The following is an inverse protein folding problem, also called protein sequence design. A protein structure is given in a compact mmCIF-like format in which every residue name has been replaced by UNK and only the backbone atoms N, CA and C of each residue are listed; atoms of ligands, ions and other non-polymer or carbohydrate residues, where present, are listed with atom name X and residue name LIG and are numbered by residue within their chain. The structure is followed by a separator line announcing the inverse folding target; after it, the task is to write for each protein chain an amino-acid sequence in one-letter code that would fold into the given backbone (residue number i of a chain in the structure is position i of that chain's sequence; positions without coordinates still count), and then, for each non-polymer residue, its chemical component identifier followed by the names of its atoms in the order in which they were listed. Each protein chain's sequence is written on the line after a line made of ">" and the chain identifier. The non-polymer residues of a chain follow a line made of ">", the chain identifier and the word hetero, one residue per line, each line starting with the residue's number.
data_IF_146210731106
#
_entry.id   IF_146210731106
#
_cell.length_a   1.000
_cell.length_b   1.000
_cell.length_c   1.000
_cell.angle_alpha   90.00
_cell.angle_beta   90.00
_cell.angle_gamma   90.00
#
_symmetry.space_group_name_H-M   'P 1'
#
loop_
_entity.id
_entity.type
_entity.pdbx_description
1 polymer ?
#
# COMPACT_ATOMS: atom_id res chain seq x y z
N UNK A 1 -0.61 -14.27 17.56
CA UNK A 1 -0.26 -12.21 17.03
C UNK A 1 0.54 -12.73 16.03
N UNK A 2 0.54 -11.93 14.67
CA UNK A 2 1.89 -11.45 13.90
C UNK A 2 2.72 -10.91 14.83
N UNK A 3 3.65 -11.36 14.71
CA UNK A 3 5.14 -11.12 14.81
C UNK A 3 5.13 -9.39 14.37
N UNK A 4 4.91 -8.82 15.00
CA UNK A 4 5.28 -7.12 14.68
C UNK A 4 6.56 -6.65 13.71
N UNK A 5 7.33 -7.85 13.61
CA UNK A 5 8.49 -7.41 13.09
C UNK A 5 8.62 -8.12 10.93
N UNK A 6 7.11 -8.99 11.08
CA UNK A 6 7.32 -9.41 9.80
C UNK A 6 6.95 -8.46 8.18
N UNK A 7 6.51 -7.71 8.33
CA UNK A 7 6.28 -6.72 7.76
C UNK A 7 7.44 -4.99 7.55
N UNK A 8 7.45 -4.66 6.41
CA UNK A 8 8.38 -3.43 6.23
C UNK A 8 7.10 -3.09 5.55
N UNK A 9 6.18 -1.76 6.50
CA UNK A 9 5.63 -1.03 5.95
C UNK A 9 5.54 0.73 5.51
N UNK A 10 5.23 1.09 4.15
CA UNK A 10 5.92 2.29 4.58
C UNK A 10 4.02 3.22 4.38
N UNK A 11 3.87 4.10 5.34
CA UNK A 11 3.31 5.47 5.36
C UNK A 11 3.66 6.47 4.97
N UNK A 12 2.52 7.36 4.43
CA UNK A 12 2.36 9.17 4.12
C UNK A 12 1.61 9.48 4.97
N UNK A 13 2.02 10.61 5.76
CA UNK A 13 1.19 11.76 6.06
C UNK A 13 1.24 12.81 5.08
N UNK A 14 -0.26 13.25 4.91
CA UNK A 14 -0.63 14.11 4.18
C UNK A 14 -1.25 15.18 5.62
N UNK A 15 -0.55 16.43 5.16
CA UNK A 15 -1.45 18.08 6.08
C UNK A 15 -1.40 18.41 4.94
N UNK A 16 -3.07 19.42 5.44
CA UNK A 16 -3.46 20.83 4.52
C UNK A 16 -2.85 21.75 5.75
N UNK A 17 -2.56 22.54 5.78
CA UNK A 17 -1.97 23.55 6.43
C UNK A 17 -3.18 24.55 6.59
N UNK A 18 -4.15 24.86 5.57
CA UNK A 18 -5.11 25.56 4.94
C UNK A 18 -6.61 24.97 5.57
N UNK A 19 -6.21 23.89 6.58
CA UNK A 19 -7.59 23.16 6.76
C UNK A 19 -7.52 24.32 7.93
N UNK A 20 -9.69 24.36 7.85
CA UNK A 20 -10.35 25.84 8.32
C UNK A 20 -10.17 26.88 7.08
N UNK A 21 -9.97 27.08 6.20
CA UNK A 21 -10.15 28.09 4.91
C UNK A 21 -11.00 27.18 3.94
N UNK A 22 -11.77 27.59 3.76
CA UNK A 22 -12.99 26.89 2.72
C UNK A 22 -12.64 25.76 2.48
N UNK A 23 -13.37 24.70 2.74
CA UNK A 23 -12.81 23.53 1.37
C UNK A 23 -13.41 23.39 0.04
N UNK A 24 -11.86 23.54 -0.38
CA UNK A 24 -12.40 23.23 -1.79
C UNK A 24 -12.25 22.25 -2.11
N UNK A 25 -13.28 21.95 -2.77
CA UNK A 25 -13.85 20.73 -3.05
C UNK A 25 -13.15 19.89 -4.16
N UNK A 26 -11.52 20.78 -4.52
CA UNK A 26 -10.56 20.36 -4.94
C UNK A 26 -9.27 19.55 -4.40
N UNK A 27 -9.57 19.57 -2.94
CA UNK A 27 -8.37 19.15 -2.00
C UNK A 27 -8.37 17.62 -1.88
N UNK A 28 -7.40 16.93 -1.97
CA UNK A 28 -7.03 15.58 -2.43
C UNK A 28 -7.84 14.79 -0.89
N UNK A 29 -7.68 15.76 0.22
CA UNK A 29 -8.02 15.07 1.61
C UNK A 29 -10.04 14.99 1.43
N UNK A 30 -10.84 16.26 0.65
CA UNK A 30 -11.73 15.97 0.55
C UNK A 30 -12.15 14.85 -0.92
N UNK A 31 -11.16 14.69 -1.85
CA UNK A 31 -10.93 13.65 -2.84
C UNK A 31 -11.29 12.00 -1.85
N UNK A 32 -10.52 11.85 -1.21
CA UNK A 32 -10.19 10.62 0.07
C UNK A 32 -11.50 10.65 0.95
N UNK A 33 -11.89 11.68 1.52
CA UNK A 33 -13.23 12.02 1.62
C UNK A 33 -14.34 10.75 1.45
N UNK A 34 -14.84 11.83 0.21
CA UNK A 34 -15.98 11.52 -0.59
C UNK A 34 -15.72 9.94 -1.26
N UNK A 35 -14.25 9.55 -1.59
CA UNK A 35 -13.97 7.92 -1.82
C UNK A 35 -14.32 7.22 -0.39
N UNK A 36 -14.24 7.58 0.30
CA UNK A 36 -14.24 7.04 1.78
C UNK A 36 -16.21 6.42 1.71
N UNK A 37 -16.57 7.77 1.94
CA UNK A 37 -18.10 8.18 2.14
C UNK A 37 -18.92 7.01 1.28
N UNK A 38 -18.75 7.10 -0.23
CA UNK A 38 -18.61 5.87 -1.16
C UNK A 38 -18.60 4.73 -0.95
N UNK A 39 -17.70 4.16 -0.36
CA UNK A 39 -17.57 2.93 0.48
C UNK A 39 -18.04 2.75 1.15
N UNK A 40 -18.17 3.46 2.33
CA UNK A 40 -19.22 3.59 3.57
C UNK A 40 -20.65 2.88 3.36
N UNK A 41 -20.57 3.68 2.09
CA UNK A 41 -22.67 4.24 1.79
C UNK A 41 -22.58 2.85 1.04
N UNK A 42 -22.03 2.27 0.30
CA UNK A 42 -22.29 0.89 -0.30
C UNK A 42 -23.08 0.02 -0.02
N UNK A 43 -23.67 -0.65 -0.70
CA UNK A 43 -24.91 -2.06 -0.30
C UNK A 43 -24.47 -3.09 0.65
N UNK A 44 -22.99 -3.11 0.10
CA UNK A 44 -21.94 -4.60 0.59
C UNK A 44 -21.87 -4.18 2.02
N UNK A 45 -21.04 -3.17 1.96
CA UNK A 45 -20.53 -2.64 3.33
C UNK A 45 -21.63 -2.16 4.69
N UNK A 46 -21.58 -3.69 5.17
CA UNK A 46 -22.36 -3.52 6.68
C UNK A 46 -21.26 -3.53 7.77
N UNK A 47 -22.29 -3.12 8.86
CA UNK A 47 -22.14 -3.13 9.93
C UNK A 47 -22.03 -3.95 10.95
N UNK A 48 -20.35 -3.98 11.78
CA UNK A 48 -20.52 -5.02 12.42
C UNK A 48 -21.37 -5.39 13.47
N UNK A 49 -21.61 -6.57 13.98
CA UNK A 49 -22.53 -6.64 15.32
C UNK A 49 -21.71 -6.37 16.20
N UNK A 50 -22.25 -5.16 17.49
CA UNK A 50 -22.07 -4.42 18.40
C UNK A 50 -22.01 -5.66 19.49
N UNK A 51 -22.59 -6.41 20.09
CA UNK A 51 -22.46 -8.35 20.14
C UNK A 51 -22.30 -9.19 19.90
N UNK A 52 -21.32 -9.91 20.22
CA UNK A 52 -20.94 -11.21 20.00
C UNK A 52 -22.56 -12.17 20.57
N UNK A 53 -23.14 -13.44 19.23
CA UNK A 53 -24.02 -14.00 19.67
C UNK A 53 -23.37 -15.09 21.22
N UNK A 54 -24.89 -14.97 21.76
CA UNK A 54 -24.84 -15.86 22.82
C UNK A 54 -24.07 -17.07 23.29
N UNK A 55 -23.55 -17.90 22.23
CA UNK A 55 -22.77 -18.84 22.25
C UNK A 55 -21.14 -18.52 21.84
N UNK A 56 -20.99 -17.34 21.78
CA UNK A 56 -19.48 -17.08 21.63
C UNK A 56 -19.22 -16.01 22.71
N UNK A 57 -20.19 -15.64 23.67
CA UNK A 57 -19.22 -14.72 24.56
C UNK A 57 -18.45 -15.11 25.46
N UNK A 58 -18.77 -16.27 25.81
CA UNK A 58 -17.53 -16.56 26.86
C UNK A 58 -16.33 -16.73 26.27
N UNK A 59 -16.17 -17.38 25.26
CA UNK A 59 -14.70 -17.11 23.57
C UNK A 59 -13.98 -15.58 23.72
N UNK A 60 -15.65 -15.29 23.19
CA UNK A 60 -14.78 -13.30 22.92
C UNK A 60 -14.14 -12.68 24.26
N UNK A 61 -14.72 -12.84 25.60
CA UNK A 61 -14.74 -12.37 26.12
C UNK A 61 -12.76 -12.99 27.08
N UNK A 62 -12.69 -14.34 27.12
CA UNK A 62 -11.34 -14.76 27.05
C UNK A 62 -10.37 -14.51 26.10
N UNK A 63 -10.61 -14.30 24.83
CA UNK A 63 -9.50 -13.93 23.87
C UNK A 63 -9.57 -12.11 23.98
N UNK A 64 -10.46 -11.71 24.61
CA UNK A 64 -10.38 -9.87 24.89
C UNK A 64 -9.38 -9.74 25.96
N UNK A 65 -9.49 -10.72 26.92
CA UNK A 65 -9.05 -10.74 28.21
C UNK A 65 -7.50 -10.73 27.73
N UNK A 66 -6.83 -12.19 27.20
CA UNK A 66 -5.58 -12.35 26.74
C UNK A 66 -5.48 -11.19 25.95
N UNK A 67 -5.70 -10.64 25.05
CA UNK A 67 -5.63 -9.28 24.55
C UNK A 67 -5.08 -8.91 24.70
N UNK A 68 -5.82 -7.85 26.36
CA UNK A 68 -5.31 -6.64 26.90
C UNK A 68 -4.32 -6.99 28.03
N UNK A 69 -3.69 -8.44 28.24
CA UNK A 69 -2.74 -8.83 28.83
C UNK A 69 -1.49 -8.98 27.69
N UNK A 70 -2.05 -9.19 26.96
CA UNK A 70 -0.96 -9.12 25.59
C UNK A 70 -0.46 -8.02 25.54
N UNK A 71 -1.41 -6.84 25.81
CA UNK A 71 -1.32 -5.20 24.95
C UNK A 71 -0.58 -4.74 25.88
N UNK A 72 -0.83 -5.44 27.30
CA UNK A 72 0.13 -4.68 28.51
C UNK A 72 1.77 -5.01 28.88
N UNK A 73 1.81 -6.15 28.66
CA UNK A 73 2.69 -6.66 28.54
C UNK A 73 4.22 -6.28 27.77
N UNK A 74 2.77 -5.85 26.62
CA UNK A 74 4.06 -5.22 25.51
C UNK A 74 4.42 -3.91 25.58
N UNK A 75 3.16 -3.12 25.78
CA UNK A 75 3.68 -1.88 26.57
C UNK A 75 4.72 -1.61 27.10
N UNK A 76 4.78 -2.44 28.40
CA UNK A 76 5.52 -2.55 29.55
C UNK A 76 6.78 -2.51 29.48
N UNK A 77 6.93 -3.42 28.36
CA UNK A 77 8.30 -3.89 27.64
C UNK A 77 9.30 -3.06 26.49
N UNK A 78 7.95 -1.79 25.86
CA UNK A 78 8.26 -0.90 24.87
C UNK A 78 8.02 0.04 25.13
N UNK A 79 8.25 1.27 26.16
CA UNK A 79 8.21 2.60 26.53
C UNK A 79 8.56 3.40 25.53
N UNK A 80 9.99 2.92 25.24
CA UNK A 80 9.89 4.01 24.16
C UNK A 80 9.34 3.86 22.73
N UNK A 81 8.38 3.20 22.83
CA UNK A 81 7.60 3.79 21.67
C UNK A 81 6.46 4.24 21.42
N UNK A 82 5.71 4.72 22.77
CA UNK A 82 5.34 4.86 23.43
C UNK A 82 5.00 6.71 23.78
N UNK A 83 6.41 6.63 24.30
CA UNK A 83 7.60 7.98 24.38
C UNK A 83 8.05 8.74 22.90
N UNK A 84 7.90 8.22 21.77
CA UNK A 84 7.61 8.92 20.33
C UNK A 84 6.47 9.21 19.94
N UNK A 85 5.28 9.01 20.64
CA UNK A 85 4.23 9.47 20.37
C UNK A 85 3.74 11.25 20.33
N UNK A 86 4.82 12.05 20.96
CA UNK A 86 5.22 13.00 21.31
C UNK A 86 5.64 13.89 20.07
N UNK A 87 5.94 12.68 19.27
CA UNK A 87 6.47 13.53 18.02
C UNK A 87 5.68 14.51 17.02
N UNK A 88 6.23 15.68 16.64
CA UNK A 88 5.06 16.47 15.76
C UNK A 88 5.86 16.32 14.59
N UNK A 89 4.69 15.00 14.17
CA UNK A 89 4.93 14.98 12.56
C UNK A 89 4.50 15.68 11.51
N UNK A 90 3.73 17.15 11.90
CA UNK A 90 3.15 18.07 10.80
C UNK A 90 4.48 19.08 10.56
N UNK A 91 5.33 19.49 12.10
CA UNK A 91 6.51 20.02 11.69
C UNK A 91 8.13 19.35 10.91
N UNK A 92 7.76 17.88 10.58
CA UNK A 92 8.55 17.30 9.70
C UNK A 92 8.48 16.97 8.33
N UNK A 93 6.90 17.97 8.35
CA UNK A 93 6.58 17.60 6.69
C UNK A 93 7.26 18.29 6.46
N UNK A 94 7.13 18.30 4.37
CA UNK A 94 8.11 19.17 3.69
C UNK A 94 6.72 19.46 2.48
N UNK A 95 6.83 20.64 2.34
CA UNK A 95 5.77 21.25 0.84
C UNK A 95 6.04 20.30 -0.50
N UNK A 96 4.29 20.28 -1.14
CA UNK A 96 4.25 19.47 -2.08
C UNK A 96 4.12 19.72 -3.02
N UNK A 97 4.34 20.24 -4.30
CA UNK A 97 3.77 21.27 -5.32
C UNK A 97 2.49 20.99 -5.63
N UNK A 98 1.81 19.62 -6.02
CA UNK A 98 0.90 19.07 -5.69
C UNK A 98 0.47 17.16 -5.06
N UNK A 99 -0.62 16.80 -4.99
CA UNK A 99 -1.36 15.62 -4.68
C UNK A 99 -2.55 15.55 -5.68
N UNK A 100 -2.10 14.27 -6.04
CA UNK A 100 -3.11 13.76 -6.67
C UNK A 100 -4.06 12.29 -6.12
N UNK A 101 -5.60 12.02 -5.44
CA UNK A 101 -5.85 10.80 -5.12
C UNK A 101 -6.46 10.08 -6.80
N UNK A 102 -6.04 9.00 -6.76
CA UNK A 102 -6.79 7.95 -7.85
C UNK A 102 -6.84 6.80 -7.08
N UNK A 103 -7.84 6.09 -7.38
CA UNK A 103 -8.80 4.89 -7.46
C UNK A 103 -9.36 4.08 -8.53
N UNK A 104 -9.52 3.14 -8.39
CA UNK A 104 -10.22 2.15 -8.79
C UNK A 104 -11.46 2.62 -8.78
N UNK A 105 -12.87 1.95 -10.35
CA UNK A 105 -13.94 2.08 -9.53
C UNK A 105 -14.51 1.24 -8.86
N UNK A 106 -15.31 1.67 -7.70
CA UNK A 106 -16.07 1.12 -6.92
C UNK A 106 -17.39 -0.19 -8.06
N UNK A 107 -16.82 -1.47 -8.41
CA UNK A 107 -17.91 -1.70 -8.97
C UNK A 107 -17.51 -3.65 -8.66
N UNK A 108 -18.55 -4.28 -8.69
CA UNK A 108 -18.21 -5.79 -7.98
C UNK A 108 -18.42 -6.48 -9.40
N UNK A 109 -18.86 -6.21 -10.25
CA UNK A 109 -19.30 -6.88 -11.57
C UNK A 109 -18.12 -6.40 -12.47
N UNK A 110 -17.48 -5.06 -12.71
CA UNK A 110 -16.50 -4.80 -13.55
C UNK A 110 -15.92 -4.42 -12.77
N UNK A 111 -13.90 -5.06 -12.71
CA UNK A 111 -13.05 -4.22 -12.02
C UNK A 111 -12.10 -3.67 -13.32
N UNK A 112 -12.03 -2.47 -13.25
CA UNK A 112 -11.50 -1.55 -14.44
C UNK A 112 -10.22 -1.32 -13.93
N UNK A 113 -9.18 -1.33 -14.34
CA UNK A 113 -7.32 -1.29 -13.35
C UNK A 113 -6.99 0.35 -13.65
N UNK A 114 -7.91 1.34 -13.50
CA UNK A 114 -7.47 2.88 -13.53
C UNK A 114 -6.31 3.25 -12.80
N UNK A 115 -6.04 2.48 -11.69
CA UNK A 115 -4.59 2.92 -11.27
C UNK A 115 -3.79 2.79 -11.74
N UNK A 116 -3.45 1.01 -12.42
CA UNK A 116 -2.74 0.51 -12.91
C UNK A 116 -2.18 1.65 -14.29
N UNK A 117 -3.22 1.96 -15.22
CA UNK A 117 -3.30 2.43 -16.49
C UNK A 117 -2.83 4.15 -16.46
N UNK A 118 -2.97 4.50 -15.62
CA UNK A 118 -2.86 5.98 -14.93
C UNK A 118 -1.10 5.77 -14.35
N UNK A 119 -0.90 4.74 -13.81
CA UNK A 119 0.59 4.91 -13.15
C UNK A 119 1.59 4.54 -14.18
N UNK A 120 0.95 3.42 -15.65
CA UNK A 120 1.82 3.12 -16.44
C UNK A 120 2.30 4.32 -17.78
N UNK A 121 0.73 4.93 -17.76
CA UNK A 121 1.34 6.56 -18.36
C UNK A 121 2.36 7.52 -17.62
N UNK A 122 2.22 7.50 -16.46
CA UNK A 122 3.26 8.35 -15.46
C UNK A 122 4.67 7.53 -16.25
N UNK A 123 4.88 6.29 -15.99
CA UNK A 123 5.83 5.26 -16.15
C UNK A 123 6.50 5.61 -17.82
N UNK A 124 5.36 5.39 -18.52
CA UNK A 124 5.69 5.54 -20.01
C UNK A 124 6.03 7.44 -20.03
N UNK A 125 5.79 8.67 -19.12
CA UNK A 125 6.23 9.46 -19.70
C UNK A 125 7.84 9.77 -18.61
N UNK A 126 8.61 8.71 -17.86
CA UNK A 126 9.52 9.06 -17.57
C UNK A 126 10.64 9.47 -18.53
N UNK A 127 11.73 10.31 -18.01
CA UNK A 127 12.92 10.56 -19.07
C UNK A 127 14.23 10.04 -18.60
N UNK A 128 14.17 10.05 -16.72
CA UNK A 128 15.93 9.75 -16.64
C UNK A 128 15.57 8.13 -15.83
N UNK A 129 14.81 7.77 -15.36
CA UNK A 129 14.65 6.49 -14.56
C UNK A 129 12.57 6.34 -13.89
N UNK A 130 12.76 4.70 -13.65
CA UNK A 130 11.37 4.66 -12.97
C UNK A 130 11.91 3.02 -11.72
N UNK A 131 11.75 3.56 -10.65
CA UNK A 131 11.92 2.39 -9.64
C UNK A 131 10.30 2.07 -9.63
N UNK A 132 10.10 0.77 -8.96
CA UNK A 132 8.89 0.29 -8.93
C UNK A 132 9.05 -0.96 -7.38
N UNK A 133 8.40 -0.47 -6.44
CA UNK A 133 8.64 -1.23 -5.31
C UNK A 133 7.25 -1.81 -5.17
N UNK A 134 6.95 -3.43 -5.11
CA UNK A 134 5.75 -3.87 -5.00
C UNK A 134 6.10 -5.17 -4.02
N UNK A 135 5.31 -5.99 -3.05
CA UNK A 135 5.41 -6.77 -2.51
C UNK A 135 5.10 -8.51 -2.96
N UNK A 136 4.28 -8.23 -4.78
CA UNK A 136 4.10 -9.47 -5.39
C UNK A 136 3.99 -8.42 -6.45
N UNK A 137 4.60 -9.19 -7.35
CA UNK A 137 4.28 -9.40 -9.33
C UNK A 137 3.20 -9.90 -9.42
N UNK A 138 1.93 -10.10 -9.12
CA UNK A 138 0.85 -10.25 -9.96
C UNK A 138 0.46 -9.84 -11.09
N UNK A 139 0.72 -10.34 -12.41
CA UNK A 139 0.55 -9.60 -13.20
C UNK A 139 -0.44 -10.38 -14.49
N UNK A 140 -1.42 -9.26 -15.00
CA UNK A 140 -2.34 -10.24 -16.35
C UNK A 140 -1.25 -9.53 -17.74
N UNK A 141 -1.59 -9.97 -19.03
CA UNK A 141 -1.17 -9.68 -20.17
C UNK A 141 -1.13 -8.52 -20.33
N UNK A 142 -1.57 -7.40 -19.91
CA UNK A 142 -1.37 -5.93 -20.46
C UNK A 142 -0.75 -5.24 -19.53
N UNK A 143 -0.97 -6.00 -18.22
CA UNK A 143 0.79 -5.27 -16.98
C UNK A 143 1.98 -5.66 -17.62
N UNK A 144 2.14 -7.12 -18.24
CA UNK A 144 3.10 -7.74 -18.89
C UNK A 144 3.52 -6.75 -20.07
N UNK A 145 2.70 -6.03 -21.04
CA UNK A 145 3.16 -5.41 -22.08
C UNK A 145 3.11 -3.55 -21.59
N UNK A 146 2.48 -3.50 -20.75
CA UNK A 146 2.78 -2.42 -19.91
C UNK A 146 4.35 -1.90 -19.30
N UNK A 147 4.60 -3.28 -18.48
CA UNK A 147 5.94 -3.19 -18.53
C UNK A 147 7.20 -2.96 -19.64
N UNK A 148 6.71 -3.68 -20.15
CA UNK A 148 7.66 -4.10 -21.64
C UNK A 148 7.55 -2.51 -22.40
N UNK A 149 6.73 -2.11 -22.54
CA UNK A 149 6.59 -0.39 -23.39
C UNK A 149 7.39 0.35 -22.46
N UNK A 150 8.07 0.38 -21.19
CA UNK A 150 8.09 1.41 -20.32
C UNK A 150 9.85 0.78 -20.52
N UNK A 151 10.10 -0.53 -20.03
CA UNK A 151 11.32 -0.84 -20.02
C UNK A 151 11.80 -0.75 -21.44
N UNK A 152 11.11 -0.88 -22.82
CA UNK A 152 11.14 -0.38 -24.06
C UNK A 152 12.19 0.78 -24.51
N UNK A 153 11.61 1.90 -23.71
CA UNK A 153 12.12 3.26 -24.05
C UNK A 153 13.54 3.87 -23.76
N UNK A 154 14.32 2.70 -23.24
CA UNK A 154 15.62 2.54 -22.92
C UNK A 154 15.81 3.86 -21.75
N UNK A 155 15.00 4.21 -20.92
CA UNK A 155 14.65 4.73 -19.70
C UNK A 155 15.07 3.74 -18.48
N UNK A 156 16.54 3.45 -17.66
CA UNK A 156 16.43 2.60 -16.51
C UNK A 156 15.36 2.43 -15.89
N UNK A 157 14.88 1.17 -15.44
CA UNK A 157 14.26 0.64 -15.17
C UNK A 157 14.01 -0.14 -13.82
N UNK A 158 13.72 -0.21 -12.67
CA UNK A 158 14.24 -1.38 -11.49
C UNK A 158 12.63 -1.41 -11.16
N UNK A 159 12.79 -2.71 -10.58
CA UNK A 159 11.59 -3.36 -9.91
C UNK A 159 11.98 -4.17 -8.71
N UNK A 160 11.25 -3.59 -7.50
CA UNK A 160 11.77 -4.57 -6.68
C UNK A 160 10.50 -5.31 -6.21
N UNK A 161 10.53 -6.86 -5.64
CA UNK A 161 9.33 -7.95 -5.49
C UNK A 161 10.36 -8.28 -3.92
N UNK A 162 9.70 -8.99 -3.56
CA UNK A 162 10.32 -9.83 -2.40
C UNK A 162 10.49 -11.35 -2.65
N UNK A 163 11.31 -11.85 -2.67
CA UNK A 163 11.80 -13.44 -2.87
C UNK A 163 11.06 -14.28 -2.26
N UNK A 164 11.00 -15.25 -2.57
CA UNK A 164 9.78 -16.37 -2.37
C UNK A 164 9.83 -16.93 -0.47
N UNK A 165 11.20 -16.28 -0.49
CA UNK A 165 11.96 -17.59 1.12
C UNK A 165 11.21 -15.87 2.20
N UNK A 166 10.54 -14.70 1.65
CA UNK A 166 10.57 -13.60 3.02
C UNK A 166 8.86 -13.13 2.29
N UNK A 167 8.24 -13.40 1.18
CA UNK A 167 7.06 -13.20 0.86
C UNK A 167 6.34 -14.11 2.01
N UNK A 168 5.42 -12.69 2.45
CA UNK A 168 3.94 -13.43 3.53
C UNK A 168 2.67 -13.91 2.83
N UNK A 169 2.17 -13.16 1.95
CA UNK A 169 1.97 -14.20 0.96
C UNK A 169 2.10 -15.47 0.28
N UNK A 170 1.34 -16.70 0.27
CA UNK A 170 2.26 -17.82 -0.63
C UNK A 170 1.63 -17.83 -1.97
N UNK A 171 0.43 -17.57 -2.06
CA UNK A 171 0.17 -17.92 -3.25
C UNK A 171 0.27 -16.25 -3.75
N UNK A 172 0.54 -15.19 -3.80
CA UNK A 172 1.34 -13.93 -4.98
C UNK A 172 2.54 -14.58 -5.10
N UNK A 173 3.27 -15.10 -3.58
CA UNK A 173 4.38 -15.22 -4.18
C UNK A 173 4.74 -16.54 -5.09
N UNK A 174 3.78 -17.63 -5.08
CA UNK A 174 3.91 -18.53 -6.19
C UNK A 174 3.89 -18.28 -7.52
N UNK A 175 2.48 -17.44 -7.94
CA UNK A 175 2.32 -16.69 -9.23
C UNK A 175 3.68 -16.32 -9.09
N UNK A 176 4.56 -15.03 -8.72
CA UNK A 176 5.77 -14.94 -9.42
C UNK A 176 6.79 -15.74 -9.76
N UNK A 177 6.62 -16.29 -8.71
CA UNK A 177 7.87 -17.42 -9.11
C UNK A 177 7.82 -17.99 -10.41
N UNK A 178 6.16 -18.42 -10.97
CA UNK A 178 5.74 -19.51 -11.95
C UNK A 178 5.93 -18.74 -13.14
N UNK A 179 6.24 -17.31 -13.06
CA UNK A 179 5.55 -16.19 -13.79
C UNK A 179 6.90 -15.60 -13.77
N UNK A 180 8.17 -15.87 -13.10
CA UNK A 180 9.08 -14.75 -13.05
C UNK A 180 10.16 -14.59 -14.38
N UNK A 181 10.10 -15.73 -15.13
CA UNK A 181 10.53 -15.47 -16.57
C UNK A 181 10.06 -14.15 -17.75
N UNK A 182 8.78 -14.61 -17.45
CA UNK A 182 7.86 -13.24 -18.12
C UNK A 182 8.05 -11.83 -17.53
N UNK A 183 8.03 -11.90 -16.26
CA UNK A 183 8.35 -10.35 -15.46
C UNK A 183 9.86 -10.18 -16.44
N UNK A 184 10.74 -10.99 -15.95
CA UNK A 184 12.29 -10.48 -16.80
C UNK A 184 12.31 -10.35 -18.34
N UNK A 185 11.86 -11.10 -19.24
CA UNK A 185 11.38 -10.56 -20.64
C UNK A 185 10.73 -9.61 -21.04
N UNK A 186 10.36 -8.40 -20.29
CA UNK A 186 9.74 -7.52 -20.08
C UNK A 186 10.57 -6.04 -19.94
N UNK A 187 12.07 -6.71 -19.50
CA UNK A 187 13.18 -5.74 -20.08
C UNK A 187 13.68 -5.53 -18.29
N UNK A 188 12.46 -5.09 -17.41
CA UNK A 188 13.06 -4.63 -16.46
C UNK A 188 13.84 -5.46 -15.69
N UNK A 189 14.76 -4.51 -14.89
CA UNK A 189 15.89 -5.21 -14.29
C UNK A 189 15.05 -4.73 -12.37
N UNK A 190 15.12 -6.80 -12.24
CA UNK A 190 14.44 -7.51 -11.35
C UNK A 190 15.22 -7.37 -10.24
N UNK A 191 14.82 -6.93 -8.79
CA UNK A 191 15.74 -7.03 -7.55
C UNK A 191 14.86 -7.66 -6.50
N UNK A 192 15.06 -9.00 -6.38
CA UNK A 192 14.56 -9.81 -4.78
C UNK A 192 15.00 -9.54 -3.71
N UNK A 193 14.29 -9.23 -2.99
CA UNK A 193 14.28 -8.75 -1.27
C UNK A 193 14.34 -9.84 -0.56
N UNK A 194 15.73 -10.48 -0.23
CA UNK A 194 16.13 -11.35 0.93
C UNK A 194 16.73 -11.14 2.54
N UNK A 195 15.79 -10.08 2.61
CA UNK A 195 15.99 -9.59 4.31
C UNK A 195 15.27 -10.18 5.19
N UNK A 196 15.34 -10.08 6.18
CA UNK A 196 14.50 -10.92 7.60
C UNK A 196 12.96 -11.08 7.32
N UNK A 197 12.34 -9.85 6.64
CA UNK A 197 11.28 -9.56 7.02
C UNK A 197 10.53 -9.02 5.62
N UNK A 198 9.33 -9.71 5.05
CA UNK A 198 8.81 -9.01 4.06
C UNK A 198 8.89 -7.14 3.75
N UNK A 199 9.33 -6.93 2.92
CA UNK A 199 8.83 -5.66 2.06
C UNK A 199 8.16 -5.32 1.33
N UNK A 200 6.71 -4.59 2.26
CA UNK A 200 5.09 -4.62 1.72
C UNK A 200 5.13 -3.83 1.19
N UNK A 201 5.74 -2.33 1.36
CA UNK A 201 5.87 -1.20 0.56
C UNK A 201 5.34 -1.33 -0.99
N UNK A 202 4.37 -0.23 -1.66
CA UNK A 202 4.65 0.10 -3.01
C UNK A 202 4.10 1.51 -2.67
N UNK A 203 5.35 1.56 -3.59
CA UNK A 203 6.09 2.97 -4.14
C UNK A 203 6.44 2.59 -5.95
N UNK A 204 6.25 3.77 -6.24
CA UNK A 204 6.83 4.37 -7.61
C UNK A 204 7.20 5.42 -7.52
N UNK A 205 8.75 5.81 -8.26
CA UNK A 205 9.51 6.81 -8.03
C UNK A 205 9.62 6.94 -10.09
N UNK A 206 9.58 8.02 -9.81
CA UNK A 206 9.45 8.54 -11.99
C UNK A 206 10.73 9.54 -11.46
N UNK A 207 11.43 9.62 -12.02
CA UNK A 207 12.78 10.57 -12.56
C UNK A 207 12.75 11.21 -10.97
N UNK A 208 13.38 12.50 -10.52
CA UNK A 208 13.60 13.46 -9.15
C UNK A 208 11.86 14.10 -8.56
N UNK A 209 11.27 13.61 -9.72
CA UNK A 209 9.97 14.87 -9.16
C UNK A 209 8.55 13.65 -8.44
N UNK A 210 8.13 12.77 -8.85
CA UNK A 210 7.13 12.26 -9.02
C UNK A 210 7.07 10.66 -8.20
N UNK A 211 6.53 10.95 -6.70
CA UNK A 211 6.06 9.42 -6.15
C UNK A 211 4.76 8.93 -6.15
N UNK A 212 4.37 7.97 -5.98
CA UNK A 212 2.95 7.07 -5.70
C UNK A 212 3.17 6.00 -5.17
#
# INVERSE_FOLDING_TARGET
>A
VPDPEKSHDLDILFYNSAAGTADSGESVLHQVEQYFQMVWSDSHSKTWLESAPFFYRKSVLLETEALHMRHSTWREAHPELLSKQNTDYIEATVPLKAVTFIHNPINILAKEPLVWWQLQQLMEGAEERVYLQTPYAVCDQSMYDGLSRVAGRGVPFSVQINSMGVGDNFMASSDYYRNKARVLDTGAQVWEWYGDYSSHGKSLLIDQDLAA
#
